data_IF_932433043215
#
_entry.id   IF_932433043215
#
_cell.length_a   1.000
_cell.length_b   1.000
_cell.length_c   1.000
_cell.angle_alpha   90.00
_cell.angle_beta   90.00
_cell.angle_gamma   90.00
#
_symmetry.space_group_name_H-M   'P 1'
#
loop_
_entity.id
_entity.type
_entity.pdbx_description
1 polymer ?
#
# COMPACT_ATOMS: atom_id res chain seq x y z
N UNK A 1 18.87 66.05 -36.13
CA UNK A 1 18.01 65.03 -36.88
C UNK A 1 18.31 63.52 -36.08
N UNK A 2 18.63 62.94 -35.31
CA UNK A 2 19.70 61.56 -34.72
C UNK A 2 18.54 61.07 -33.39
N UNK A 3 17.57 62.30 -33.23
CA UNK A 3 16.83 61.73 -31.52
C UNK A 3 15.54 61.41 -31.76
N UNK A 4 15.41 61.33 -33.27
CA UNK A 4 13.86 60.89 -33.71
C UNK A 4 13.73 59.37 -33.94
N UNK A 5 14.81 58.88 -34.46
CA UNK A 5 14.78 57.10 -35.29
C UNK A 5 14.69 56.35 -33.94
N UNK A 6 15.02 56.44 -32.60
CA UNK A 6 14.80 55.84 -31.40
C UNK A 6 13.77 55.68 -30.69
N UNK A 7 12.49 56.53 -31.08
CA UNK A 7 11.45 56.43 -30.18
C UNK A 7 10.51 55.24 -31.32
N UNK A 8 10.80 55.06 -32.44
CA UNK A 8 9.74 54.31 -33.76
C UNK A 8 10.30 53.23 -33.10
N UNK A 9 11.65 52.67 -33.00
CA UNK A 9 12.05 51.30 -32.65
C UNK A 9 11.31 50.86 -31.23
N UNK A 10 10.80 51.77 -30.20
CA UNK A 10 10.32 50.83 -28.85
C UNK A 10 9.01 50.32 -28.49
N UNK A 11 8.30 50.76 -30.18
CA UNK A 11 7.07 50.45 -30.45
C UNK A 11 6.58 49.71 -30.82
N UNK A 12 7.63 48.73 -31.35
CA UNK A 12 7.43 47.10 -31.68
C UNK A 12 7.98 46.28 -30.64
N UNK A 13 8.03 46.40 -29.63
CA UNK A 13 7.87 44.94 -28.51
C UNK A 13 6.71 44.35 -28.85
N UNK A 14 7.10 43.10 -29.26
CA UNK A 14 5.66 41.99 -29.93
C UNK A 14 5.31 41.93 -28.13
N UNK A 15 4.39 42.82 -28.09
CA UNK A 15 3.11 42.17 -27.24
C UNK A 15 2.76 40.72 -27.33
N UNK A 16 3.77 40.01 -27.11
CA UNK A 16 3.63 37.93 -26.89
C UNK A 16 2.16 38.60 -25.83
N UNK A 17 1.44 38.11 -26.57
CA UNK A 17 -0.41 37.89 -26.05
C UNK A 17 0.48 36.45 -25.75
N UNK A 18 0.67 36.30 -24.47
CA UNK A 18 0.07 34.75 -24.05
C UNK A 18 -1.53 34.73 -24.04
N UNK A 19 -1.55 34.50 -24.88
CA UNK A 19 -3.38 34.07 -24.89
C UNK A 19 -3.08 32.99 -23.97
N UNK A 20 -4.08 33.06 -22.55
CA UNK A 20 -3.64 31.88 -22.31
C UNK A 20 -4.74 31.25 -22.29
N UNK A 21 -4.30 29.83 -22.53
CA UNK A 21 -4.93 28.95 -23.18
C UNK A 21 -6.21 28.23 -22.14
N UNK A 22 -7.50 28.20 -22.29
CA UNK A 22 -8.29 27.58 -21.95
C UNK A 22 -8.75 26.58 -21.86
N UNK A 23 -9.29 25.93 -20.99
CA UNK A 23 -9.49 24.70 -20.48
C UNK A 23 -10.72 24.23 -21.46
N UNK A 24 -10.73 23.96 -22.76
CA UNK A 24 -11.85 24.21 -23.73
C UNK A 24 -13.22 22.93 -23.39
N UNK A 25 -12.89 21.63 -23.04
CA UNK A 25 -13.71 20.51 -22.74
C UNK A 25 -12.62 19.65 -22.05
N UNK A 26 -13.29 18.97 -20.68
CA UNK A 26 -12.45 17.50 -19.87
C UNK A 26 -13.62 16.16 -20.27
N UNK A 27 -12.98 15.21 -21.28
CA UNK A 27 -12.82 13.94 -21.56
C UNK A 27 -12.54 12.60 -20.78
N UNK A 28 -13.32 12.57 -20.38
CA UNK A 28 -13.54 11.05 -18.89
C UNK A 28 -13.62 9.80 -19.77
N UNK A 29 -12.66 8.88 -20.33
CA UNK A 29 -12.73 7.53 -20.10
C UNK A 29 -12.27 6.15 -19.72
N UNK A 30 -12.65 5.24 -19.97
CA UNK A 30 -12.89 4.10 -18.87
C UNK A 30 -13.26 3.94 -17.57
N UNK A 31 -14.00 4.68 -17.36
CA UNK A 31 -14.60 4.77 -15.68
C UNK A 31 -15.89 3.77 -16.42
N UNK A 32 -16.26 3.07 -15.25
CA UNK A 32 -17.31 1.70 -15.24
C UNK A 32 -18.06 2.24 -14.23
N UNK A 33 -17.59 2.10 -12.99
CA UNK A 33 -18.15 1.92 -11.65
C UNK A 33 -18.27 3.74 -10.69
N UNK A 34 -17.01 4.27 -11.07
CA UNK A 34 -17.08 5.51 -10.79
C UNK A 34 -17.54 6.56 -11.87
N UNK A 35 -18.49 7.40 -11.38
CA UNK A 35 -18.91 8.66 -12.33
C UNK A 35 -18.30 9.36 -12.74
N UNK A 36 -18.67 9.95 -14.06
CA UNK A 36 -17.79 10.96 -14.36
C UNK A 36 -18.01 12.25 -13.61
N UNK A 37 -18.94 12.59 -12.62
CA UNK A 37 -19.26 13.52 -11.62
C UNK A 37 -18.47 13.30 -10.71
N UNK A 38 -18.21 12.13 -10.34
CA UNK A 38 -17.30 12.04 -9.30
C UNK A 38 -15.86 11.64 -9.27
N UNK A 39 -15.07 12.02 -10.85
CA UNK A 39 -14.00 12.34 -11.12
C UNK A 39 -14.03 13.79 -10.88
N UNK A 40 -15.01 14.11 -11.84
CA UNK A 40 -14.58 15.92 -11.90
C UNK A 40 -14.58 16.22 -10.31
N UNK A 41 -15.46 15.47 -9.79
CA UNK A 41 -15.47 16.57 -8.29
C UNK A 41 -13.87 16.71 -7.54
N UNK A 42 -12.89 15.49 -7.83
CA UNK A 42 -12.14 15.84 -6.64
C UNK A 42 -10.95 16.24 -8.14
N UNK A 43 -11.20 16.67 -9.26
CA UNK A 43 -10.21 17.99 -9.52
C UNK A 43 -10.60 19.32 -9.58
N UNK A 44 -9.46 19.93 -9.78
CA UNK A 44 -9.69 21.35 -9.57
C UNK A 44 -10.10 22.00 -10.50
N UNK A 45 -9.08 21.63 -11.67
CA UNK A 45 -9.54 21.88 -13.06
C UNK A 45 -10.64 21.93 -13.61
N UNK A 46 -11.10 22.54 -14.25
CA UNK A 46 -12.72 22.91 -14.97
C UNK A 46 -12.87 23.34 -16.16
N UNK A 47 -13.69 22.94 -17.06
CA UNK A 47 -14.29 23.57 -18.28
C UNK A 47 -14.40 24.97 -18.24
N UNK A 48 -13.09 25.84 -18.82
CA UNK A 48 -13.60 27.42 -18.69
C UNK A 48 -12.36 27.83 -18.13
N UNK A 49 -11.88 27.19 -17.33
CA UNK A 49 -11.13 27.91 -16.38
C UNK A 49 -9.42 27.98 -17.20
N UNK A 50 -8.57 28.83 -16.78
CA UNK A 50 -7.16 29.08 -17.80
C UNK A 50 -6.72 27.49 -17.47
N UNK A 51 -5.68 27.00 -18.20
CA UNK A 51 -5.40 25.61 -18.87
C UNK A 51 -4.23 26.23 -17.84
N UNK A 52 -3.71 25.37 -16.60
CA UNK A 52 -2.65 25.31 -15.86
C UNK A 52 -2.51 23.78 -15.60
N UNK A 53 -0.71 23.73 -16.18
CA UNK A 53 -0.08 22.24 -16.27
C UNK A 53 0.32 21.70 -14.77
N UNK A 54 0.79 22.12 -14.23
CA UNK A 54 0.87 22.28 -12.30
C UNK A 54 -0.46 22.14 -11.98
N UNK A 55 -1.72 22.75 -12.57
CA UNK A 55 -2.96 22.33 -11.91
C UNK A 55 -3.23 20.33 -12.15
N UNK A 56 -3.23 20.33 -13.40
CA UNK A 56 -3.29 19.15 -14.09
C UNK A 56 -2.30 18.37 -13.28
N UNK A 57 -1.03 18.20 -12.94
CA UNK A 57 -0.18 17.21 -12.19
C UNK A 57 -0.93 17.46 -10.50
N UNK A 58 -1.40 18.23 -10.41
CA UNK A 58 -2.13 17.90 -8.60
C UNK A 58 -3.23 17.42 -9.20
N UNK A 59 -4.08 17.42 -10.17
CA UNK A 59 -4.90 16.79 -10.21
C UNK A 59 -4.45 15.09 -10.22
N UNK A 60 -4.09 14.85 -10.90
CA UNK A 60 -3.17 13.78 -11.35
C UNK A 60 -2.80 13.07 -9.81
N UNK A 61 -2.25 13.71 -8.98
CA UNK A 61 -2.25 12.82 -7.53
C UNK A 61 -3.34 12.97 -7.10
N UNK A 62 -4.07 13.89 -6.71
CA UNK A 62 -5.19 13.62 -5.98
C UNK A 62 -5.95 12.69 -6.49
N UNK A 63 -6.47 12.28 -7.54
CA UNK A 63 -7.36 11.40 -8.32
C UNK A 63 -6.24 10.21 -8.10
N UNK A 64 -5.36 9.82 -7.81
CA UNK A 64 -4.46 8.61 -7.73
C UNK A 64 -4.02 8.32 -6.33
N UNK A 65 -4.12 9.16 -5.72
CA UNK A 65 -4.62 9.57 -4.07
C UNK A 65 -5.80 8.49 -3.41
N UNK A 66 -6.99 8.90 -4.39
CA UNK A 66 -8.22 7.85 -3.96
C UNK A 66 -7.99 6.42 -4.33
N UNK A 67 -6.90 5.98 -4.84
CA UNK A 67 -6.91 4.48 -5.25
C UNK A 67 -8.37 3.90 -5.95
N UNK A 68 -8.80 4.77 -6.51
CA UNK A 68 -9.74 4.29 -7.28
C UNK A 68 -9.54 3.95 -8.73
N UNK A 69 -8.37 4.04 -9.48
CA UNK A 69 -7.82 3.57 -10.40
C UNK A 69 -6.47 3.02 -10.00
N UNK A 70 -6.43 2.25 -10.76
CA UNK A 70 -5.04 1.42 -11.14
C UNK A 70 -3.57 2.01 -12.37
N UNK A 71 -4.64 2.70 -12.96
CA UNK A 71 -3.78 3.47 -14.16
C UNK A 71 -4.79 4.99 -14.63
N UNK A 72 -4.07 5.77 -14.54
CA UNK A 72 -4.15 7.08 -14.91
C UNK A 72 -3.74 8.01 -15.96
N UNK A 73 -3.91 8.48 -17.46
CA UNK A 73 -3.58 9.13 -18.33
C UNK A 73 -3.98 10.42 -18.88
N UNK A 74 -3.77 11.09 -18.07
CA UNK A 74 -4.20 13.14 -18.77
C UNK A 74 -3.40 13.22 -19.83
N UNK A 75 -3.97 13.35 -21.05
CA UNK A 75 -3.79 13.82 -22.31
C UNK A 75 -3.86 15.21 -22.69
N UNK A 76 -3.39 16.17 -23.42
CA UNK A 76 -3.64 17.38 -23.57
C UNK A 76 -3.54 17.49 -25.14
N UNK A 77 -4.81 17.53 -25.87
CA UNK A 77 -5.08 17.88 -27.19
C UNK A 77 -5.29 19.37 -27.88
N UNK A 78 -5.36 20.15 -28.64
CA UNK A 78 -5.75 21.03 -29.44
C UNK A 78 -7.12 21.14 -29.97
N UNK A 79 -7.73 21.97 -28.92
CA UNK A 79 -9.25 22.42 -29.17
C UNK A 79 -9.59 23.54 -30.85
N UNK A 80 -10.62 23.71 -30.33
CA UNK A 80 -10.92 24.50 -31.27
C UNK A 80 -10.45 26.35 -31.25
N UNK A 81 -10.81 26.08 -29.74
CA UNK A 81 -10.94 27.60 -28.54
C UNK A 81 -9.77 27.21 -27.69
N UNK A 82 -9.72 26.12 -27.16
CA UNK A 82 -8.56 26.26 -26.09
C UNK A 82 -7.94 24.78 -26.17
N UNK A 83 -7.48 24.08 -24.64
CA UNK A 83 -7.17 22.84 -24.96
C UNK A 83 -8.06 21.56 -24.26
N UNK A 84 -8.35 20.52 -24.88
CA UNK A 84 -8.95 19.53 -24.46
C UNK A 84 -8.07 18.77 -23.71
N UNK A 85 -8.78 18.00 -22.51
CA UNK A 85 -7.72 17.02 -21.55
C UNK A 85 -8.91 16.18 -21.92
N UNK A 86 -7.90 15.23 -21.67
CA UNK A 86 -8.44 13.66 -21.86
C UNK A 86 -7.96 12.90 -20.89
N UNK A 87 -9.04 12.27 -20.36
CA UNK A 87 -8.64 11.77 -18.81
C UNK A 87 -8.85 10.14 -19.44
N UNK A 88 -8.02 9.01 -19.45
CA UNK A 88 -8.18 8.02 -19.21
C UNK A 88 -7.67 7.22 -18.04
N UNK A 89 -8.78 6.40 -17.79
CA UNK A 89 -8.49 5.69 -16.83
C UNK A 89 -8.90 4.32 -16.58
N UNK A 90 -7.88 3.42 -15.63
CA UNK A 90 -8.63 2.07 -15.37
C UNK A 90 -8.75 1.59 -14.08
N UNK A 91 -9.93 1.40 -13.51
CA UNK A 91 -10.65 0.87 -12.36
C UNK A 91 -9.36 -0.12 -11.52
N UNK A 92 -9.27 0.29 -10.38
CA UNK A 92 -8.92 -0.98 -9.31
C UNK A 92 -10.15 -1.69 -9.34
N UNK A 93 -10.14 -2.93 -8.88
CA UNK A 93 -10.74 -4.10 -8.59
C UNK A 93 -11.94 -3.66 -7.67
N UNK A 94 -13.00 -4.22 -7.11
CA UNK A 94 -13.53 -3.83 -5.50
C UNK A 94 -13.09 -5.03 -4.84
N UNK A 95 -12.26 -5.24 -3.80
CA UNK A 95 -12.17 -6.38 -3.31
C UNK A 95 -13.92 -6.76 -2.16
N UNK A 96 -14.44 -7.98 -2.58
CA UNK A 96 -15.76 -8.11 -2.41
C UNK A 96 -15.59 -8.89 -0.88
N UNK A 97 -14.82 -10.20 -1.43
CA UNK A 97 -14.57 -11.18 0.25
C UNK A 97 -13.14 -11.01 0.31
N UNK A 98 -12.96 -11.52 1.51
CA UNK A 98 -11.10 -11.70 2.02
C UNK A 98 -11.30 -13.05 2.48
N UNK A 99 -10.60 -13.91 2.55
CA UNK A 99 -10.85 -15.22 3.30
C UNK A 99 -9.05 -15.43 3.56
N UNK A 100 -9.03 -15.96 5.00
CA UNK A 100 -8.15 -16.33 5.54
C UNK A 100 -8.38 -17.71 5.65
N UNK A 101 -7.40 -18.52 4.47
CA UNK A 101 -7.27 -20.01 5.12
C UNK A 101 -5.82 -20.43 5.57
N UNK A 102 -6.49 -20.64 7.18
CA UNK A 102 -5.57 -20.80 8.00
C UNK A 102 -5.64 -22.25 8.81
N UNK A 103 -4.55 -22.91 9.63
CA UNK A 103 -4.48 -24.21 10.56
C UNK A 103 -4.98 -24.15 11.78
N UNK A 104 -4.73 -24.90 12.47
CA UNK A 104 -5.37 -25.10 13.96
C UNK A 104 -4.14 -23.89 14.93
N UNK A 105 -2.30 -23.75 14.67
CA UNK A 105 -1.88 -22.51 15.39
C UNK A 105 -1.75 -21.70 15.41
N UNK A 106 -2.66 -21.35 14.41
CA UNK A 106 -2.83 -19.46 14.22
C UNK A 106 -4.22 -19.58 13.68
N UNK A 107 -4.95 -19.33 14.89
CA UNK A 107 -6.46 -18.34 14.23
C UNK A 107 -6.61 -17.21 13.58
N UNK A 108 -7.54 -17.56 12.70
CA UNK A 108 -7.98 -16.44 11.91
C UNK A 108 -8.16 -15.06 12.80
N UNK A 109 -9.07 -15.58 13.65
CA UNK A 109 -8.93 -13.99 14.98
C UNK A 109 -7.82 -13.28 15.57
N UNK A 110 -6.99 -14.18 15.64
CA UNK A 110 -5.78 -13.86 15.79
C UNK A 110 -5.02 -13.05 14.81
N UNK A 111 -5.15 -13.21 13.97
CA UNK A 111 -4.80 -12.54 12.22
C UNK A 111 -5.66 -11.05 12.10
N UNK A 112 -6.91 -11.45 12.24
CA UNK A 112 -7.91 -10.34 12.16
C UNK A 112 -7.50 -9.15 13.17
N UNK A 113 -7.38 -9.35 14.10
CA UNK A 113 -6.68 -8.53 15.76
C UNK A 113 -5.65 -7.94 15.03
N UNK A 114 -4.50 -8.89 14.64
CA UNK A 114 -2.97 -8.14 14.36
C UNK A 114 -3.17 -7.43 13.37
N UNK A 115 -3.97 -7.02 12.60
CA UNK A 115 -4.05 -6.86 11.38
C UNK A 115 -4.81 -5.13 11.80
N UNK A 116 -5.32 -5.31 12.69
CA UNK A 116 -6.31 -4.11 12.58
C UNK A 116 -5.37 -2.79 13.95
N UNK A 117 -4.66 -4.12 14.75
CA UNK A 117 -3.92 -3.26 15.80
C UNK A 117 -2.57 -2.32 14.75
N UNK A 118 -2.41 -3.08 13.96
CA UNK A 118 -1.19 -2.19 13.21
C UNK A 118 -1.88 -1.36 12.13
N UNK A 119 -3.35 -0.98 12.26
CA UNK A 119 -4.07 -0.18 10.82
C UNK A 119 -3.52 -1.11 9.24
N UNK A 120 -3.50 -1.90 9.55
CA UNK A 120 -3.05 -2.35 8.11
C UNK A 120 -4.21 -3.61 7.83
N UNK A 121 -5.47 -2.98 7.72
CA UNK A 121 -6.31 -4.50 7.73
C UNK A 121 -7.37 -3.85 6.12
N UNK A 122 -8.33 -4.76 5.63
CA UNK A 122 -9.30 -4.90 4.29
C UNK A 122 -10.33 -4.90 5.41
N UNK A 123 -10.90 -3.45 4.26
CA UNK A 123 -12.49 -3.93 4.17
C UNK A 123 -13.17 -4.03 2.85
N UNK A 124 -14.41 -5.01 3.16
CA UNK A 124 -15.09 -5.49 2.51
C UNK A 124 -15.44 -4.48 1.23
N UNK A 125 -15.51 -4.07 0.23
CA UNK A 125 -16.04 -3.11 -0.67
C UNK A 125 -15.17 -1.92 -0.80
N UNK A 126 -13.72 -1.96 -0.52
CA UNK A 126 -12.77 -1.69 -0.46
C UNK A 126 -11.96 -1.41 -1.84
N UNK A 127 -11.32 -0.84 -2.26
CA UNK A 127 -10.49 -0.55 -3.54
C UNK A 127 -9.34 -1.50 -3.78
N UNK A 128 -8.77 -2.22 -4.43
CA UNK A 128 -7.41 -3.44 -3.94
C UNK A 128 -6.55 -2.48 -4.78
N UNK A 129 -5.80 -2.86 -3.49
CA UNK A 129 -4.14 -2.34 -3.70
C UNK A 129 -3.01 -2.87 -3.56
N UNK A 130 -2.06 -3.14 -4.39
CA UNK A 130 -1.21 -4.44 -4.01
C UNK A 130 0.05 -3.92 -2.69
N UNK A 131 0.04 -3.04 -2.68
CA UNK A 131 0.59 -2.00 -1.77
C UNK A 131 0.22 -2.64 -0.28
N UNK A 132 -1.21 -2.09 0.20
CA UNK A 132 -2.16 -2.61 1.12
C UNK A 132 -1.81 -4.31 1.53
N UNK A 133 -1.95 -5.21 -0.22
CA UNK A 133 -1.84 -6.59 0.30
C UNK A 133 -0.51 -7.21 0.57
N UNK A 134 0.06 -6.44 0.34
CA UNK A 134 2.06 -6.64 0.57
C UNK A 134 2.34 -6.82 2.03
N UNK A 135 1.56 -5.47 2.46
CA UNK A 135 1.29 -5.23 4.03
C UNK A 135 0.47 -6.07 4.90
N UNK A 136 -0.14 -6.19 4.55
CA UNK A 136 -1.04 -7.31 5.36
C UNK A 136 -0.27 -9.05 5.41
N UNK A 137 0.36 -9.10 4.07
CA UNK A 137 1.45 -10.18 4.30
C UNK A 137 2.31 -10.43 4.50
N UNK A 138 3.45 -9.51 4.82
CA UNK A 138 4.24 -9.05 5.90
C UNK A 138 3.59 -9.32 7.22
N UNK A 139 2.65 -8.85 8.14
CA UNK A 139 1.83 -8.85 9.19
C UNK A 139 1.86 -9.79 9.71
N UNK A 140 1.17 -10.53 8.67
CA UNK A 140 0.97 -12.21 9.01
C UNK A 140 1.70 -13.08 9.34
N UNK A 141 2.81 -12.99 8.15
CA UNK A 141 4.69 -13.64 8.63
C UNK A 141 4.85 -13.07 9.55
N UNK A 142 5.23 -11.76 10.35
CA UNK A 142 5.27 -10.91 11.59
C UNK A 142 5.06 -12.09 12.85
N UNK A 143 3.32 -12.20 12.60
CA UNK A 143 2.65 -12.77 13.49
C UNK A 143 2.89 -14.28 13.81
N UNK A 144 3.37 -15.39 12.52
CA UNK A 144 3.84 -16.37 12.59
C UNK A 144 4.82 -16.26 13.38
N UNK A 145 5.78 -15.45 13.16
CA UNK A 145 7.46 -15.86 13.81
C UNK A 145 7.16 -15.42 15.20
N UNK A 146 6.45 -14.35 15.76
CA UNK A 146 5.83 -14.60 17.05
C UNK A 146 5.13 -15.48 17.76
N UNK A 147 4.51 -16.15 16.76
CA UNK A 147 4.25 -17.13 17.66
C UNK A 147 4.96 -19.01 17.72
N UNK A 148 6.26 -18.48 16.94
CA UNK A 148 7.31 -19.61 16.81
C UNK A 148 7.01 -20.83 15.82
N UNK A 149 6.22 -19.90 14.50
CA UNK A 149 5.93 -20.46 13.59
C UNK A 149 7.04 -20.00 12.31
N UNK A 150 8.00 -20.09 12.57
CA UNK A 150 9.45 -20.19 11.64
C UNK A 150 9.28 -20.18 9.94
N UNK A 151 8.75 -21.48 9.91
CA UNK A 151 8.77 -21.89 8.73
C UNK A 151 8.15 -21.82 7.58
N UNK A 152 6.90 -20.92 8.29
CA UNK A 152 5.16 -20.86 7.50
C UNK A 152 5.68 -19.91 6.55
N UNK A 153 4.87 -20.15 5.53
CA UNK A 153 4.12 -19.31 4.58
C UNK A 153 3.14 -18.48 4.60
N UNK A 154 3.20 -17.78 3.43
CA UNK A 154 1.75 -16.55 2.98
C UNK A 154 1.80 -17.10 1.97
N UNK A 155 1.08 -17.77 0.69
CA UNK A 155 0.18 -17.28 -0.61
C UNK A 155 -0.76 -16.68 -0.52
N UNK A 156 -1.03 -15.63 -1.65
CA UNK A 156 -2.33 -15.12 -1.74
C UNK A 156 -2.38 -15.14 -3.21
N UNK A 157 -3.78 -15.84 -3.89
CA UNK A 157 -4.63 -16.00 -4.34
C UNK A 157 -5.75 -14.81 -4.95
N UNK A 158 -5.48 -14.18 -6.24
CA UNK A 158 -6.84 -13.39 -6.16
C UNK A 158 -7.60 -13.38 -7.47
N UNK A 159 -9.04 -13.82 -7.18
CA UNK A 159 -9.74 -14.92 -7.16
C UNK A 159 -10.53 -13.42 -8.40
N UNK A 160 -11.51 -13.61 -9.21
CA UNK A 160 -12.33 -13.19 -9.80
C UNK A 160 -13.57 -13.55 -9.96
N UNK A 161 -14.50 -12.19 -8.85
CA UNK A 161 -16.24 -12.57 -8.47
C UNK A 161 -16.99 -11.95 -9.60
N UNK A 162 -16.24 -11.45 -10.53
CA UNK A 162 -17.31 -10.77 -11.27
C UNK A 162 -17.01 -9.63 -12.51
N UNK A 163 -17.33 -8.55 -13.18
CA UNK A 163 -16.55 -7.79 -14.43
C UNK A 163 -15.49 -6.75 -13.53
N UNK A 164 -15.30 -6.65 -12.21
CA UNK A 164 -14.08 -5.92 -11.49
C UNK A 164 -14.04 -5.99 -10.15
N UNK A 165 -14.03 -7.12 -9.85
CA UNK A 165 -14.87 -7.73 -8.31
C UNK A 165 -13.41 -8.43 -7.73
N UNK A 166 -12.60 -8.75 -6.92
CA UNK A 166 -11.73 -9.64 -6.63
C UNK A 166 -12.05 -10.28 -5.22
N UNK A 167 -12.23 -11.42 -4.93
CA UNK A 167 -11.71 -12.34 -3.91
C UNK A 167 -10.29 -12.22 -3.45
N UNK A 168 -10.00 -12.09 -2.50
CA UNK A 168 -8.56 -12.08 -1.97
C UNK A 168 -8.73 -13.05 -0.87
N UNK A 169 -7.69 -14.45 -1.42
CA UNK A 169 -7.79 -15.42 -0.77
C UNK A 169 -5.80 -15.41 0.15
N UNK A 170 -6.31 -15.04 1.51
CA UNK A 170 -4.68 -15.89 2.22
C UNK A 170 -4.33 -17.20 2.13
N UNK A 171 -3.49 -17.65 1.88
CA UNK A 171 -3.46 -19.22 2.06
C UNK A 171 -2.33 -19.62 2.81
N UNK A 172 -2.18 -19.62 4.28
CA UNK A 172 -1.20 -19.79 5.10
C UNK A 172 -1.10 -20.98 5.71
N UNK A 173 0.42 -21.66 5.27
CA UNK A 173 0.79 -22.77 6.15
C UNK A 173 1.77 -22.54 7.25
N UNK A 174 1.33 -22.63 8.31
CA UNK A 174 1.75 -22.36 9.30
C UNK A 174 3.11 -23.07 9.59
N UNK A 175 3.74 -24.53 8.53
CA UNK A 175 4.86 -24.94 8.78
C UNK A 175 4.87 -25.79 10.20
N UNK A 176 5.60 -26.84 10.30
CA UNK A 176 6.02 -27.44 11.63
C UNK A 176 6.63 -25.89 12.73
N UNK A 177 6.69 -26.45 14.30
CA UNK A 177 6.65 -25.46 15.44
C UNK A 177 8.11 -26.13 15.76
N UNK A 178 9.25 -24.79 15.42
CA UNK A 178 10.54 -25.46 15.80
C UNK A 178 10.91 -25.43 17.54
N UNK A 179 11.57 -26.45 17.76
CA UNK A 179 11.24 -26.72 19.50
C UNK A 179 13.16 -26.17 19.50
N UNK A 180 13.44 -25.64 20.74
CA UNK A 180 14.53 -25.35 21.37
C UNK A 180 15.11 -26.53 21.97
N UNK A 181 16.69 -27.18 21.17
CA UNK A 181 16.71 -28.29 21.74
C UNK A 181 18.08 -28.13 22.72
N UNK A 182 19.07 -27.56 22.53
CA UNK A 182 20.08 -27.09 23.58
C UNK A 182 20.18 -25.59 23.46
N UNK A 183 20.92 -24.89 24.81
CA UNK A 183 21.23 -23.50 24.44
C UNK A 183 22.63 -23.27 25.45
N UNK A 184 23.58 -22.73 24.73
CA UNK A 184 24.89 -22.65 24.83
C UNK A 184 25.43 -21.34 25.45
N UNK A 185 26.08 -21.28 25.86
CA UNK A 185 26.99 -19.71 26.39
C UNK A 185 28.20 -19.83 26.22
N UNK A 186 28.73 -19.29 24.65
CA UNK A 186 30.10 -19.37 24.53
C UNK A 186 31.19 -18.36 25.16
N UNK A 187 32.21 -18.14 26.10
CA UNK A 187 33.26 -17.70 26.41
C UNK A 187 33.24 -17.96 27.95
N UNK A 188 33.31 -17.12 28.76
CA UNK A 188 34.21 -17.22 29.88
C UNK A 188 33.17 -16.57 30.71
N UNK A 189 31.51 -17.40 31.00
CA UNK A 189 30.63 -16.41 31.98
C UNK A 189 31.24 -16.49 32.97
N UNK A 190 31.18 -14.65 33.97
CA UNK A 190 31.09 -15.23 35.25
C UNK A 190 29.85 -15.26 36.30
N UNK A 191 29.40 -15.71 35.32
CA UNK A 191 27.66 -16.34 36.06
C UNK A 191 27.59 -17.73 36.11
N UNK A 192 27.16 -18.52 36.82
CA UNK A 192 26.71 -19.88 36.23
C UNK A 192 25.62 -20.05 35.93
N UNK A 193 26.15 -21.07 34.70
CA UNK A 193 25.24 -21.30 33.23
C UNK A 193 23.47 -22.02 34.14
N UNK A 194 22.96 -21.90 35.34
CA UNK A 194 21.48 -21.89 35.72
C UNK A 194 21.43 -20.84 36.37
N UNK A 195 21.74 -19.76 36.35
CA UNK A 195 21.82 -17.92 36.04
C UNK A 195 21.42 -17.47 34.86
N UNK A 196 22.07 -18.11 34.05
CA UNK A 196 22.29 -17.53 32.51
C UNK A 196 21.20 -18.24 32.23
N UNK A 197 20.66 -19.33 32.20
CA UNK A 197 19.40 -19.93 31.62
C UNK A 197 18.26 -19.47 32.39
N UNK A 198 17.90 -18.66 33.85
CA UNK A 198 17.14 -18.29 34.51
C UNK A 198 16.85 -16.69 33.29
N UNK A 199 17.87 -16.56 32.86
CA UNK A 199 17.71 -15.19 32.02
C UNK A 199 16.93 -15.37 31.08
N UNK A 200 17.30 -16.63 30.38
CA UNK A 200 16.32 -16.57 29.07
C UNK A 200 14.55 -16.92 29.78
N UNK A 201 13.90 -16.38 29.00
CA UNK A 201 12.45 -16.17 29.47
C UNK A 201 11.35 -16.70 28.13
N UNK A 202 11.98 -16.22 26.91
CA UNK A 202 10.64 -16.79 25.79
C UNK A 202 11.20 -18.07 24.93
N UNK A 203 12.70 -18.24 24.72
CA UNK A 203 13.34 -19.35 24.25
C UNK A 203 14.14 -20.57 25.28
N UNK A 204 12.91 -21.25 26.20
CA UNK A 204 13.71 -22.29 26.91
C UNK A 204 13.91 -23.36 26.52
N UNK A 205 15.09 -24.32 26.97
CA UNK A 205 15.19 -25.61 26.25
C UNK A 205 14.08 -26.92 26.57
N UNK A 206 13.61 -27.32 25.42
CA UNK A 206 12.37 -28.17 25.69
C UNK A 206 12.25 -29.35 26.69
N UNK A 207 11.40 -29.41 27.35
CA UNK A 207 10.94 -30.41 28.71
C UNK A 207 9.77 -30.30 28.96
N UNK A 208 9.28 -31.14 30.11
CA UNK A 208 7.90 -31.09 30.24
C UNK A 208 7.18 -29.62 30.99
N UNK A 209 8.18 -29.01 31.61
CA UNK A 209 7.83 -27.62 32.16
C UNK A 209 7.59 -26.49 30.79
N UNK A 210 8.89 -26.63 30.20
CA UNK A 210 8.69 -25.01 28.97
C UNK A 210 7.84 -25.48 28.00
N UNK A 211 7.51 -27.19 27.86
CA UNK A 211 6.25 -27.16 27.00
C UNK A 211 5.12 -26.94 27.21
N UNK A 212 4.65 -27.15 29.15
CA UNK A 212 3.18 -26.57 29.33
C UNK A 212 3.01 -25.13 29.41
N UNK A 213 4.27 -24.51 29.81
CA UNK A 213 4.01 -23.15 29.74
C UNK A 213 4.41 -22.27 28.41
N UNK A 214 4.41 -23.42 26.74
CA UNK A 214 4.73 -22.81 25.86
C UNK A 214 6.28 -21.94 25.39
N UNK A 215 6.88 -22.10 26.08
CA UNK A 215 8.12 -21.77 26.35
C UNK A 215 9.39 -22.47 25.16
N UNK A 216 8.86 -23.65 25.10
CA UNK A 216 10.06 -24.45 24.37
C UNK A 216 9.96 -24.72 22.87
N UNK A 217 9.04 -23.46 22.29
CA UNK A 217 9.07 -23.02 20.76
C UNK A 217 10.11 -21.52 20.65
N UNK A 218 11.05 -22.08 19.73
CA UNK A 218 12.18 -21.13 18.98
C UNK A 218 11.37 -19.77 18.13
N UNK A 219 11.43 -18.81 19.01
CA UNK A 219 10.80 -17.30 18.35
C UNK A 219 11.74 -16.62 18.16
N UNK A 220 12.29 -16.26 17.30
CA UNK A 220 13.62 -15.01 16.79
C UNK A 220 13.19 -13.74 17.32
N UNK A 221 11.74 -13.77 16.73
CA UNK A 221 11.44 -12.11 17.40
C UNK A 221 11.82 -11.70 18.67
N UNK A 222 11.58 -12.74 19.30
CA UNK A 222 11.81 -13.02 21.10
C UNK A 222 13.07 -12.94 21.77
N UNK A 223 14.27 -13.22 20.89
CA UNK A 223 15.68 -13.22 20.91
C UNK A 223 16.84 -12.28 21.49
N UNK A 224 16.53 -11.31 20.85
CA UNK A 224 16.77 -10.12 22.17
C UNK A 224 16.29 -9.70 23.37
N UNK A 225 14.92 -9.90 23.72
CA UNK A 225 14.85 -9.89 24.94
C UNK A 225 15.06 -10.91 25.75
N UNK A 226 15.62 -12.04 25.62
CA UNK A 226 16.29 -13.15 26.11
C UNK A 226 18.25 -13.54 26.06
N UNK A 227 18.88 -11.91 25.86
CA UNK A 227 19.85 -11.76 25.29
C UNK A 227 20.46 -10.46 26.29
#
# INVERSE_FOLDING_TARGET
MKKIVLVLLFACLPLSLFAQEIVEKIEILGNERITRETILYYLSSREGDHFNEDLLRRDFRVLWSTGFFSNIKIEKENGATGRVIKITVEENPVIKDIVYKTGKKLKEDDIVKKLKEKDVYLLPYSYYSPYKIQKIEGTIKELLLEKGLTTGTVEIEENKKGSNELEIVFSIDEGPKIKVGEIYFKGKPMLRKGILMSGIKENKKHNLYSWVAGKDNFKESLLPDDL
#
